data_IF_534752366208
#
_entry.id   IF_534752366208
#
_cell.length_a   1.000
_cell.length_b   1.000
_cell.length_c   1.000
_cell.angle_alpha   90.00
_cell.angle_beta   90.00
_cell.angle_gamma   90.00
#
_symmetry.space_group_name_H-M   'P 1'
#
loop_
_entity.id
_entity.type
_entity.pdbx_description
1 polymer ?
#
# COMPACT_ATOMS: atom_id res chain seq x y z
N UNK A 1 -7.80 12.55 1.96
CA UNK A 1 -7.21 11.80 0.86
C UNK A 1 -7.94 11.53 -0.49
N UNK A 2 -7.08 11.34 -1.85
CA UNK A 2 -7.63 10.99 -2.73
C UNK A 2 -7.68 9.83 -2.63
N UNK A 3 -8.23 8.91 -2.75
CA UNK A 3 -7.45 7.28 -3.33
C UNK A 3 -8.18 6.47 -4.31
N UNK A 4 -7.17 6.23 -5.77
CA UNK A 4 -7.87 5.46 -6.55
C UNK A 4 -8.09 4.40 -6.93
N UNK A 5 -9.18 3.47 -7.34
CA UNK A 5 -9.92 2.14 -6.78
C UNK A 5 -9.23 1.26 -7.81
N UNK A 6 -9.94 -0.25 -7.51
CA UNK A 6 -9.91 -1.27 -8.59
C UNK A 6 -8.69 -0.47 -10.00
N UNK A 7 -9.12 -0.96 -11.42
CA UNK A 7 -8.74 -0.64 -11.94
C UNK A 7 -7.48 0.43 -12.70
N UNK A 8 -8.01 1.52 -12.14
CA UNK A 8 -7.46 2.37 -11.95
C UNK A 8 -5.90 2.79 -11.23
N UNK A 9 -6.39 2.08 -9.59
CA UNK A 9 -4.93 2.36 -8.99
C UNK A 9 -4.21 1.37 -9.70
N UNK A 10 -4.20 -0.37 -9.66
CA UNK A 10 -3.64 -0.71 -10.46
C UNK A 10 -2.66 -0.38 -11.37
N UNK A 11 -3.42 0.71 -12.61
CA UNK A 11 -2.97 1.20 -13.41
C UNK A 11 -2.04 2.25 -13.60
N UNK A 12 -2.18 2.97 -12.51
CA UNK A 12 -1.35 3.96 -12.20
C UNK A 12 0.06 3.90 -11.70
N UNK A 13 0.13 2.51 -10.87
CA UNK A 13 1.20 2.13 -10.29
C UNK A 13 2.12 0.98 -11.48
N UNK A 14 1.42 1.09 -12.16
CA UNK A 14 2.67 0.23 -13.82
C UNK A 14 3.08 1.49 -14.97
N UNK A 15 2.22 2.08 -15.01
CA UNK A 15 2.27 3.12 -15.83
C UNK A 15 2.42 4.70 -15.45
N UNK A 16 3.39 5.06 -16.16
CA UNK A 16 4.01 6.17 -15.61
C UNK A 16 3.04 7.47 -16.01
N UNK A 17 2.50 7.16 -17.67
CA UNK A 17 1.39 8.34 -17.96
C UNK A 17 0.41 8.74 -17.38
N UNK A 18 -0.99 7.61 -17.26
CA UNK A 18 -1.75 7.39 -16.24
C UNK A 18 -1.54 8.07 -14.70
N UNK A 19 -0.43 7.54 -14.03
CA UNK A 19 -0.24 8.02 -12.52
C UNK A 19 0.16 9.81 -12.72
N UNK A 20 0.54 10.49 -14.13
CA UNK A 20 0.85 12.06 -14.33
C UNK A 20 -0.27 12.17 -14.19
N UNK A 21 -1.25 11.91 -15.54
CA UNK A 21 -2.71 12.03 -15.20
C UNK A 21 -3.55 12.13 -13.94
N UNK A 22 -3.45 11.60 -13.31
CA UNK A 22 -4.12 11.12 -12.03
C UNK A 22 -3.25 12.20 -10.69
N UNK A 23 -2.07 12.22 -11.01
CA UNK A 23 -1.67 13.92 -10.50
C UNK A 23 -2.03 14.77 -10.49
N UNK A 24 -2.32 15.55 -12.04
CA UNK A 24 -2.77 16.18 -12.42
C UNK A 24 -4.36 16.64 -12.32
N UNK A 25 -5.24 15.48 -11.88
CA UNK A 25 -6.50 15.65 -11.69
C UNK A 25 -6.25 16.32 -10.21
N UNK A 26 -5.50 15.63 -9.22
CA UNK A 26 -5.53 15.86 -7.61
C UNK A 26 -5.05 17.06 -7.47
N UNK A 27 -4.15 17.75 -8.57
CA UNK A 27 -3.68 19.20 -8.64
C UNK A 27 -4.68 19.87 -8.84
N UNK A 28 -5.31 19.66 -9.42
CA UNK A 28 -6.47 20.89 -10.14
C UNK A 28 -7.77 21.22 -9.22
N UNK A 29 -8.19 19.69 -8.36
CA UNK A 29 -9.34 19.46 -7.77
C UNK A 29 -9.09 19.03 -6.61
N UNK A 30 -7.76 19.10 -5.96
CA UNK A 30 -8.22 18.57 -4.20
C UNK A 30 -6.48 18.52 -4.34
N UNK A 31 -6.27 19.96 -4.53
CA UNK A 31 -4.42 20.40 -4.01
C UNK A 31 -4.00 19.90 -2.68
N UNK A 32 -5.18 20.15 -2.02
CA UNK A 32 -4.53 20.27 -0.15
C UNK A 32 -4.52 18.55 0.17
N UNK A 33 -5.25 17.36 -0.70
CA UNK A 33 -5.42 16.31 -0.04
C UNK A 33 -4.13 15.35 -0.74
N UNK A 34 -3.86 14.76 -0.04
CA UNK A 34 -2.90 13.40 -0.57
C UNK A 34 -3.25 12.81 -1.22
N UNK A 35 -2.25 12.63 -2.41
CA UNK A 35 -2.65 11.02 -3.20
C UNK A 35 -2.17 9.88 -2.82
N UNK A 36 -3.20 8.71 -2.49
CA UNK A 36 -2.82 7.72 -1.79
C UNK A 36 -2.16 6.47 -3.22
N UNK A 37 -1.08 6.41 -3.08
CA UNK A 37 -0.08 5.84 -3.89
C UNK A 37 0.35 4.24 -3.22
N UNK A 38 0.47 3.07 -3.80
CA UNK A 38 1.37 1.64 -3.59
C UNK A 38 2.53 2.02 -2.83
N UNK A 39 2.84 2.03 -1.61
CA UNK A 39 4.17 1.56 -1.11
C UNK A 39 4.97 0.55 -2.22
N UNK A 40 6.20 0.49 -2.53
CA UNK A 40 7.30 0.15 -3.66
C UNK A 40 8.57 0.17 -3.21
N UNK A 41 9.39 -0.31 -3.92
CA UNK A 41 10.80 -0.12 -3.37
C UNK A 41 11.01 1.11 -4.13
N UNK A 42 10.30 1.71 -5.46
CA UNK A 42 10.77 2.62 -6.08
C UNK A 42 10.04 4.15 -5.69
N UNK A 43 9.82 4.29 -4.38
CA UNK A 43 8.87 5.37 -3.32
C UNK A 43 9.51 6.27 -4.17
N UNK A 44 10.48 6.61 -3.94
CA UNK A 44 11.54 7.88 -4.31
C UNK A 44 10.82 8.35 -6.00
N UNK A 45 11.01 7.98 -6.30
CA UNK A 45 10.81 7.94 -8.11
C UNK A 45 9.00 8.22 -7.83
N UNK A 46 8.28 7.81 -7.12
CA UNK A 46 6.91 8.64 -7.17
C UNK A 46 6.93 9.45 -6.28
N UNK A 47 7.58 9.90 -5.21
CA UNK A 47 7.77 10.96 -4.60
C UNK A 47 8.15 12.23 -5.67
N UNK A 48 9.37 12.02 -6.11
CA UNK A 48 10.01 13.57 -7.11
C UNK A 48 9.08 13.90 -8.05
N UNK A 49 8.34 12.56 -8.69
CA UNK A 49 6.99 13.04 -9.47
C UNK A 49 5.82 13.88 -8.77
N UNK A 50 5.17 13.36 -7.80
CA UNK A 50 3.92 13.85 -6.55
C UNK A 50 5.10 15.81 -6.53
N UNK A 51 6.31 15.81 -6.19
CA UNK A 51 7.00 17.17 -5.76
C UNK A 51 6.81 17.75 -7.49
N UNK A 52 7.18 17.56 -8.40
CA UNK A 52 6.68 18.18 -9.61
C UNK A 52 5.15 18.62 -10.13
N UNK A 53 4.60 18.06 -9.86
CA UNK A 53 3.11 17.79 -9.59
C UNK A 53 2.50 19.24 -8.16
N UNK A 54 3.54 19.41 -7.21
CA UNK A 54 3.36 20.27 -6.18
C UNK A 54 1.56 19.53 -5.34
N UNK A 55 2.31 18.34 -5.08
CA UNK A 55 1.19 17.29 -4.35
C UNK A 55 1.49 16.26 -3.53
N UNK A 56 1.09 16.12 -2.59
CA UNK A 56 1.45 15.25 -1.25
C UNK A 56 1.23 13.93 -1.88
N UNK A 57 1.63 12.89 -1.12
CA UNK A 57 1.66 11.36 -1.87
C UNK A 57 1.76 10.90 -0.12
N UNK A 58 0.91 10.10 0.23
CA UNK A 58 1.15 9.01 0.71
C UNK A 58 0.92 7.75 0.78
N UNK A 59 2.04 6.54 1.06
CA UNK A 59 2.50 5.80 0.21
C UNK A 59 1.45 4.39 1.60
N UNK A 60 0.54 3.42 0.66
CA UNK A 60 0.19 2.34 1.42
C UNK A 60 0.45 1.27 0.90
N UNK A 61 0.77 0.27 2.12
CA UNK A 61 0.99 -0.78 2.42
C UNK A 61 -0.24 -1.47 2.48
N UNK A 62 0.09 -3.17 2.37
CA UNK A 62 -1.18 -3.69 2.60
C UNK A 62 -1.03 -4.66 3.34
N UNK A 63 -1.39 -5.12 4.56
CA UNK A 63 -1.92 -5.83 5.80
C UNK A 63 -1.96 -7.12 5.27
N UNK A 64 -2.90 -7.74 4.88
CA UNK A 64 -3.61 -9.02 4.18
C UNK A 64 -2.97 -9.48 3.00
N UNK A 65 -1.69 -8.72 2.07
CA UNK A 65 -1.53 -9.15 0.92
C UNK A 65 0.04 -9.26 0.88
N UNK A 66 0.46 -10.88 0.19
CA UNK A 66 1.71 -11.01 -0.51
C UNK A 66 2.09 -10.32 -1.21
N UNK A 67 3.58 -10.16 -1.40
CA UNK A 67 3.73 -9.12 -1.97
C UNK A 67 5.03 -9.93 -2.99
N UNK A 68 5.65 -9.69 -4.47
CA UNK A 68 7.18 -10.30 -4.67
C UNK A 68 7.88 -9.91 -4.40
N UNK A 69 8.91 -10.42 -5.49
CA UNK A 69 10.63 -10.17 -4.85
C UNK A 69 10.80 -8.48 -5.23
N UNK A 70 10.36 -8.47 -6.47
CA UNK A 70 9.90 -6.66 -6.87
C UNK A 70 9.00 -5.90 -5.78
N UNK A 71 8.60 -6.15 -5.07
CA UNK A 71 7.88 -5.50 -3.64
C UNK A 71 6.61 -4.91 -4.23
N UNK A 72 5.77 -5.84 -5.35
CA UNK A 72 4.33 -5.38 -5.45
C UNK A 72 3.49 -6.77 -5.30
N UNK A 73 1.88 -6.60 -5.62
CA UNK A 73 0.93 -7.11 -4.66
C UNK A 73 1.10 -8.00 -5.73
N UNK A 74 1.09 -9.43 -5.27
CA UNK A 74 0.96 -10.97 -5.73
C UNK A 74 -0.39 -11.06 -6.32
N UNK A 75 -0.66 -11.60 -7.39
CA UNK A 75 -2.14 -11.71 -8.24
C UNK A 75 -3.51 -12.65 -7.25
N UNK A 76 -4.24 -12.07 -6.64
CA UNK A 76 -5.04 -12.75 -6.11
C UNK A 76 -5.54 -14.32 -6.48
N UNK A 77 -5.33 -14.33 -7.77
CA UNK A 77 -5.54 -16.23 -8.28
C UNK A 77 -4.33 -16.91 -8.28
N UNK A 78 -3.11 -16.39 -6.90
CA UNK A 78 -1.89 -16.81 -6.81
C UNK A 78 -2.13 -17.34 -5.25
N UNK A 79 -2.24 -18.78 -5.39
CA UNK A 79 -2.00 -19.46 -3.77
C UNK A 79 -1.01 -18.61 -2.52
N UNK A 80 -1.55 -18.07 -1.85
CA UNK A 80 -1.18 -17.63 -0.81
C UNK A 80 -0.23 -16.00 -1.06
N UNK A 81 -1.18 -15.71 -1.98
CA UNK A 81 -1.67 -14.31 -2.28
C UNK A 81 -2.16 -12.96 -1.32
N UNK A 82 -2.81 -13.63 -0.09
CA UNK A 82 -3.96 -13.21 0.62
C UNK A 82 -3.47 -14.23 2.04
N UNK A 83 -3.11 -13.40 2.61
CA UNK A 83 -2.85 -13.82 4.17
C UNK A 83 -4.76 -14.15 4.75
N UNK A 84 -4.86 -14.57 5.22
CA UNK A 84 -5.85 -15.21 5.72
C UNK A 84 -6.29 -15.54 7.57
N UNK A 85 -5.05 -15.67 8.14
CA UNK A 85 -4.92 -15.14 9.75
C UNK A 85 -4.46 -14.04 10.05
N UNK A 86 -5.10 -14.06 11.37
CA UNK A 86 -4.66 -13.17 11.80
C UNK A 86 -3.31 -12.55 12.32
N UNK A 87 -2.44 -13.90 13.07
CA UNK A 87 -1.58 -13.88 13.27
C UNK A 87 -0.54 -13.58 11.49
N UNK A 88 -0.48 -13.79 10.78
CA UNK A 88 0.12 -13.90 9.47
C UNK A 88 0.30 -11.96 8.93
N UNK A 89 -0.83 -11.32 9.06
CA UNK A 89 -1.42 -9.81 9.10
C UNK A 89 -0.99 -9.42 10.19
N UNK A 90 -0.91 -9.72 11.24
CA UNK A 90 -0.35 -9.12 12.64
C UNK A 90 1.85 -8.90 12.32
N UNK A 91 2.11 -10.10 11.90
CA UNK A 91 3.32 -10.06 11.80
C UNK A 91 3.91 -9.43 10.72
N UNK A 92 2.88 -9.35 9.48
CA UNK A 92 3.61 -8.24 8.20
C UNK A 92 3.26 -6.69 8.67
N UNK A 93 2.27 -6.50 9.19
CA UNK A 93 2.06 -5.00 9.88
C UNK A 93 2.96 -4.97 11.00
N UNK A 94 3.73 -5.48 11.75
CA UNK A 94 4.86 -5.08 12.90
C UNK A 94 6.18 -5.02 12.21
N UNK A 95 6.13 -5.68 10.95
CA UNK A 95 7.37 -5.91 9.78
C UNK A 95 7.42 -4.50 9.31
N UNK A 96 6.14 -3.88 8.67
CA UNK A 96 6.16 -2.41 7.98
C UNK A 96 6.06 -1.44 8.96
N UNK A 97 5.87 -1.73 10.11
CA UNK A 97 5.61 -0.99 10.88
C UNK A 97 7.65 -0.37 11.73
N UNK A 98 8.06 -1.64 12.20
CA UNK A 98 9.15 -1.61 13.37
C UNK A 98 10.11 -1.44 11.95
N UNK A 99 10.02 -2.29 10.69
CA UNK A 99 11.60 -2.98 10.19
C UNK A 99 11.60 -2.22 8.66
N UNK A 100 10.21 -1.26 8.63
CA UNK A 100 9.92 -0.53 7.08
C UNK A 100 10.56 -1.34 6.11
N UNK A 101 9.68 -2.87 6.04
CA UNK A 101 9.97 -3.91 5.37
C UNK A 101 8.76 -4.77 5.21
N UNK A 102 8.81 -5.50 3.91
CA UNK A 102 7.96 -6.64 3.95
C UNK A 102 8.41 -8.39 3.81
N UNK A 103 8.25 -9.38 3.66
CA UNK A 103 8.72 -10.46 3.23
C UNK A 103 7.63 -11.32 2.06
N UNK A 104 8.48 -11.06 1.23
CA UNK A 104 7.69 -11.73 -0.50
C UNK A 104 7.29 -12.88 -0.04
N UNK A 105 6.84 -13.42 -1.44
CA UNK A 105 5.87 -14.45 -1.00
C UNK A 105 7.35 -16.01 -1.12
N UNK A 106 8.33 -14.92 -1.64
CA UNK A 106 9.84 -16.39 -1.82
C UNK A 106 10.35 -16.16 -0.69
N UNK A 107 10.11 -15.21 0.60
CA UNK A 107 10.97 -15.56 1.74
C UNK A 107 11.56 -14.02 1.54
N UNK A 108 12.18 -13.42 0.47
CA UNK A 108 13.33 -12.32 0.57
C UNK A 108 12.47 -10.91 1.15
N UNK A 109 13.23 -10.02 2.40
CA UNK A 109 13.11 -8.74 2.54
C UNK A 109 13.22 -7.55 1.48
N UNK A 110 12.17 -7.39 1.00
CA UNK A 110 11.59 -6.05 0.27
C UNK A 110 11.93 -4.60 1.60
N UNK A 111 12.53 -3.69 1.13
CA UNK A 111 12.44 -2.46 1.62
C UNK A 111 10.93 -1.58 0.94
N UNK A 112 10.25 -0.67 2.01
CA UNK A 112 9.28 0.00 1.69
C UNK A 112 9.04 0.82 2.21
N UNK A 113 8.56 2.03 1.89
CA UNK A 113 8.53 3.41 3.13
C UNK A 113 6.56 3.05 3.02
N UNK A 114 6.07 2.93 3.64
CA UNK A 114 4.50 2.80 4.19
C UNK A 114 4.14 4.30 5.43
N UNK A 115 3.01 4.87 4.86
CA UNK A 115 2.70 6.03 5.59
C UNK A 115 1.50 5.41 5.83
N UNK A 116 0.29 4.48 5.36
CA UNK A 116 -0.79 4.24 6.28
C UNK A 116 -1.17 2.71 5.43
N UNK A 117 -1.34 2.10 6.27
CA UNK A 117 -1.52 0.35 6.18
C UNK A 117 -3.37 0.18 5.63
N UNK A 118 -2.99 -0.23 4.46
CA UNK A 118 -4.61 -0.73 3.80
C UNK A 118 -5.18 -2.37 4.58
N UNK A 119 -6.67 -2.16 5.34
CA UNK A 119 -6.78 -3.58 5.39
C UNK A 119 -8.18 -3.67 4.57
N UNK A 120 -8.11 -5.02 4.26
CA UNK A 120 -9.98 -4.91 2.93
C UNK A 120 -10.90 -5.69 4.14
N UNK A 121 -12.16 -5.02 3.96
CA UNK A 121 -13.33 -5.07 4.36
C UNK A 121 -13.90 -6.33 3.65
N UNK A 122 -13.54 -6.97 3.12
CA UNK A 122 -14.43 -8.37 1.87
C UNK A 122 -14.27 -9.50 3.46
N UNK A 123 -13.77 -9.42 3.92
CA UNK A 123 -14.15 -10.90 5.15
C UNK A 123 -14.75 -10.97 6.04
N UNK A 124 -15.29 -12.14 6.69
CA UNK A 124 -16.43 -12.17 7.33
C UNK A 124 -15.67 -11.31 8.90
N UNK A 125 -14.85 -11.58 8.91
CA UNK A 125 -13.78 -10.84 10.36
C UNK A 125 -13.45 -9.56 10.35
N UNK A 126 -13.32 -8.80 9.34
CA UNK A 126 -13.12 -7.76 8.75
C UNK A 126 -12.78 -6.38 9.76
N UNK A 127 -14.12 -6.32 10.27
CA UNK A 127 -14.22 -5.23 11.18
C UNK A 127 -13.96 -5.36 12.80
N UNK A 128 -13.37 -6.70 13.56
CA UNK A 128 -12.26 -7.10 14.20
C UNK A 128 -11.40 -7.62 14.07
N UNK A 129 -11.07 -7.74 12.76
CA UNK A 129 -9.53 -7.70 12.20
C UNK A 129 -8.79 -6.30 12.23
N UNK A 130 -9.48 -5.51 11.92
CA UNK A 130 -9.19 -3.97 11.73
C UNK A 130 -9.48 -3.22 12.91
N UNK A 131 -10.39 -3.56 14.19
CA UNK A 131 -9.69 -3.00 15.67
C UNK A 131 -8.46 -3.70 15.96
N UNK A 132 -8.16 -4.96 16.40
CA UNK A 132 -6.81 -6.14 16.33
C UNK A 132 -5.64 -5.12 15.86
N UNK A 133 -6.18 -4.79 14.34
CA UNK A 133 -4.58 -3.91 14.04
C UNK A 133 -4.54 -2.80 14.44
N UNK A 134 -5.45 -1.98 14.71
CA UNK A 134 -5.73 -0.38 15.25
C UNK A 134 -4.58 -0.74 16.71
N UNK A 135 -4.76 -1.49 17.68
CA UNK A 135 -4.44 -2.20 18.98
C UNK A 135 -2.99 -2.58 18.61
N UNK A 136 -2.48 -3.14 17.55
CA UNK A 136 -0.96 -3.42 17.09
C UNK A 136 -0.31 -1.75 17.26
N UNK A 137 -1.01 -1.71 16.08
CA UNK A 137 -0.30 -0.29 15.72
C UNK A 137 -0.04 0.57 16.57
N UNK A 138 -1.41 1.19 17.35
CA UNK A 138 -1.30 1.79 18.74
C UNK A 138 0.11 1.71 19.90
N UNK A 139 0.42 -0.03 19.84
CA UNK A 139 1.57 -0.57 20.57
C UNK A 139 2.69 -0.29 20.31
N UNK A 140 2.81 0.02 18.96
CA UNK A 140 4.14 -0.30 18.44
C UNK A 140 5.12 1.21 18.49
#
# INVERSE_FOLDING_TARGET
YVKPHGALYNRMMVDNTTLSVVMSAVRSYAPQCPLVVMATPEWQQVKDRADEYGIEVWFEAFSDRAYSDEGKLVKRSVRGAVHETTEAIEEQVTQIIRDGTVTSISGKRIPIKADTICIHGDSYHAVDAARHMRQVVEAL
#
